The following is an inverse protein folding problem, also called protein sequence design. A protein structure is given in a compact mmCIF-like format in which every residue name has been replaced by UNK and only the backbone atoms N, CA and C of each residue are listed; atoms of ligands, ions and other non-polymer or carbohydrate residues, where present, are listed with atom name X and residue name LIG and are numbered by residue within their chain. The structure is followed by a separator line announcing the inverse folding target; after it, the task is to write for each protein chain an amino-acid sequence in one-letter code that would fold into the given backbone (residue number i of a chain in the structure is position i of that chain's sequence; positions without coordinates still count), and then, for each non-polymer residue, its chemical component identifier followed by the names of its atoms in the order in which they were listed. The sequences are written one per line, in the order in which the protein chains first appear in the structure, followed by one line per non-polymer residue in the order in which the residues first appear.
data_IF_600098682121
#
_entry.id   IF_600098682121
#
_cell.length_a   1.000
_cell.length_b   1.000
_cell.length_c   1.000
_cell.angle_alpha   90.00
_cell.angle_beta   90.00
_cell.angle_gamma   90.00
#
_symmetry.space_group_name_H-M   'P 1'
#
loop_
_entity.id
_entity.type
_entity.pdbx_description
1 polymer ?
#
# COMPACT_ATOMS: atom_id res chain seq x y z
N UNK A 1 14.68 -21.78 2.28
CA UNK A 1 15.97 -21.63 1.38
C UNK A 1 15.58 -19.81 1.72
N UNK A 2 16.71 -19.39 2.21
CA UNK A 2 16.93 -17.88 2.22
C UNK A 2 17.66 -16.83 1.43
N UNK A 3 17.95 -16.92 -0.08
CA UNK A 3 18.20 -16.41 -0.88
C UNK A 3 18.81 -14.82 -0.68
N UNK A 4 20.08 -14.24 -0.71
CA UNK A 4 20.50 -13.17 -0.71
C UNK A 4 19.85 -12.20 -1.39
N UNK A 5 18.81 -11.35 -1.42
CA UNK A 5 18.80 -10.07 -1.91
C UNK A 5 19.86 -9.72 -3.61
N UNK A 6 21.26 -10.09 -3.36
CA UNK A 6 22.18 -9.72 -4.47
C UNK A 6 22.08 -10.57 -5.10
N UNK A 7 21.96 -11.85 -4.54
CA UNK A 7 22.11 -13.57 -5.69
C UNK A 7 20.82 -13.39 -6.67
N UNK A 8 19.12 -12.54 -5.77
CA UNK A 8 18.03 -12.86 -6.49
C UNK A 8 18.28 -11.67 -7.16
N UNK A 9 18.57 -10.49 -6.83
CA UNK A 9 19.05 -9.43 -8.13
C UNK A 9 19.68 -10.23 -9.58
N UNK A 10 20.57 -10.48 -9.35
CA UNK A 10 21.86 -11.12 -10.49
C UNK A 10 21.60 -12.28 -10.70
N UNK A 11 20.41 -13.06 -10.41
CA UNK A 11 19.69 -14.12 -11.28
C UNK A 11 18.73 -13.06 -12.30
N UNK A 12 17.73 -12.55 -11.35
CA UNK A 12 16.42 -11.45 -12.82
C UNK A 12 17.41 -10.73 -13.83
N UNK A 13 18.82 -10.30 -13.05
CA UNK A 13 18.99 -9.22 -14.49
C UNK A 13 20.06 -10.28 -15.39
N UNK A 14 20.23 -11.49 -14.94
CA UNK A 14 20.79 -12.60 -16.07
C UNK A 14 19.76 -13.07 -16.66
N UNK A 15 19.00 -13.36 -16.17
CA UNK A 15 17.79 -13.86 -17.16
C UNK A 15 16.56 -12.63 -17.79
N UNK A 16 16.61 -11.63 -17.46
CA UNK A 16 15.74 -10.60 -18.28
C UNK A 16 16.87 -9.94 -19.34
N UNK A 17 18.28 -9.71 -18.71
CA UNK A 17 19.24 -8.86 -20.08
C UNK A 17 19.17 -9.51 -21.26
N UNK A 18 19.13 -11.01 -21.11
CA UNK A 18 19.07 -11.76 -23.07
C UNK A 18 17.57 -11.34 -23.79
N UNK A 19 16.63 -11.21 -23.17
CA UNK A 19 15.26 -10.89 -23.58
C UNK A 19 15.40 -9.47 -23.78
N UNK A 20 15.40 -9.04 -23.06
CA UNK A 20 15.51 -7.44 -22.84
C UNK A 20 16.25 -6.82 -24.20
N UNK A 21 17.37 -7.24 -24.20
CA UNK A 21 18.34 -6.97 -25.67
C UNK A 21 17.80 -7.42 -26.81
N UNK A 22 16.80 -8.95 -26.80
CA UNK A 22 16.01 -9.26 -27.96
C UNK A 22 14.92 -8.46 -28.06
N UNK A 23 14.57 -8.21 -27.07
CA UNK A 23 13.19 -7.20 -27.48
C UNK A 23 13.39 -6.15 -27.64
N UNK A 24 14.77 -5.34 -27.10
CA UNK A 24 15.37 -3.96 -27.71
C UNK A 24 15.52 -3.45 -29.12
N UNK A 25 16.20 -4.88 -29.67
CA UNK A 25 16.88 -4.74 -31.31
C UNK A 25 15.25 -4.91 -32.07
N UNK A 26 14.67 -5.44 -31.62
CA UNK A 26 12.92 -5.82 -32.43
C UNK A 26 12.52 -4.08 -32.67
N UNK A 27 12.59 -3.70 -31.28
CA UNK A 27 12.02 -2.45 -31.39
C UNK A 27 12.68 -1.41 -32.16
N UNK A 28 13.60 -1.29 -32.17
CA UNK A 28 14.68 -0.18 -33.11
C UNK A 28 14.25 -0.79 -34.57
N UNK A 29 14.21 -2.07 -34.57
CA UNK A 29 13.95 -2.31 -36.38
C UNK A 29 12.39 -1.86 -36.58
N UNK A 30 11.31 -1.80 -35.51
CA UNK A 30 10.14 -1.63 -35.94
C UNK A 30 10.10 -0.40 -35.80
N UNK A 31 10.66 0.86 -34.73
CA UNK A 31 10.60 2.20 -34.88
C UNK A 31 11.61 2.59 -36.24
N UNK A 32 12.59 2.27 -37.02
CA UNK A 32 13.31 2.15 -37.94
C UNK A 32 12.72 2.29 -39.42
N UNK A 33 12.15 0.89 -38.96
CA UNK A 33 10.86 0.77 -40.59
C UNK A 33 10.13 1.81 -40.68
N UNK A 34 9.14 2.02 -39.38
CA UNK A 34 7.83 3.19 -39.29
C UNK A 34 8.73 4.32 -39.98
N UNK A 35 9.62 4.61 -39.35
CA UNK A 35 10.12 6.03 -39.38
C UNK A 35 10.96 6.19 -40.73
N UNK A 36 11.22 4.98 -41.93
CA UNK A 36 12.06 5.46 -42.87
C UNK A 36 13.73 5.52 -42.35
N UNK A 37 13.81 5.12 -41.44
CA UNK A 37 15.25 5.74 -40.41
C UNK A 37 16.34 4.40 -42.16
N UNK A 38 15.48 3.33 -41.90
CA UNK A 38 16.17 2.81 -42.55
C UNK A 38 16.00 1.95 -44.28
N UNK A 39 17.24 1.94 -45.07
CA UNK A 39 16.98 1.90 -46.65
C UNK A 39 15.90 0.95 -47.01
N UNK A 40 16.44 -0.19 -46.45
CA UNK A 40 15.78 -1.76 -46.61
C UNK A 40 15.93 -2.64 -44.64
N UNK A 41 15.47 -3.98 -44.47
CA UNK A 41 15.25 -4.49 -43.77
C UNK A 41 17.18 -5.04 -43.47
N UNK A 42 17.66 -5.50 -44.24
CA UNK A 42 19.34 -5.93 -43.81
C UNK A 42 19.81 -4.24 -43.49
N UNK A 43 19.76 -3.11 -43.62
CA UNK A 43 20.64 -2.17 -43.28
C UNK A 43 19.84 -1.76 -41.62
N UNK A 44 18.06 -1.98 -41.60
CA UNK A 44 17.48 -2.01 -40.09
C UNK A 44 18.44 -3.00 -39.08
N UNK A 45 18.73 -4.32 -39.29
CA UNK A 45 19.22 -5.45 -38.81
C UNK A 45 20.69 -4.88 -38.34
N UNK A 46 20.95 -4.46 -39.64
CA UNK A 46 22.66 -3.66 -39.54
C UNK A 46 22.94 -2.69 -38.57
N UNK A 47 21.94 -1.72 -38.44
CA UNK A 47 22.25 -0.38 -37.72
C UNK A 47 21.50 -0.54 -36.18
N UNK A 48 20.78 -1.65 -36.46
CA UNK A 48 20.13 -1.72 -34.60
C UNK A 48 21.30 -3.08 -34.19
N UNK A 49 21.55 -3.35 -34.94
CA UNK A 49 22.82 -4.27 -34.00
C UNK A 49 24.54 -3.84 -33.83
N UNK A 50 25.54 -4.14 -34.69
CA UNK A 50 26.34 -3.85 -34.70
C UNK A 50 26.54 -2.67 -35.41
N UNK A 51 25.83 -1.64 -36.19
CA UNK A 51 26.01 -0.50 -36.57
C UNK A 51 25.80 0.23 -35.68
N UNK A 52 25.55 0.45 -34.48
CA UNK A 52 25.39 1.75 -33.56
C UNK A 52 23.99 2.18 -33.50
N UNK A 53 23.22 2.52 -34.49
CA UNK A 53 22.41 3.48 -34.71
C UNK A 53 21.02 3.20 -33.84
N UNK A 54 21.09 2.14 -32.99
CA UNK A 54 19.92 1.96 -31.73
C UNK A 54 20.11 3.08 -31.39
N UNK A 55 20.70 3.69 -30.47
CA UNK A 55 20.26 4.70 -29.58
C UNK A 55 19.58 5.85 -30.51
N UNK A 56 20.00 6.14 -31.84
CA UNK A 56 19.74 7.45 -32.71
C UNK A 56 18.61 7.07 -33.01
N UNK A 57 17.91 5.87 -32.98
CA UNK A 57 16.50 5.41 -33.72
C UNK A 57 15.56 5.61 -32.22
N UNK A 58 16.21 5.50 -31.23
CA UNK A 58 14.82 5.31 -30.06
C UNK A 58 14.61 6.62 -29.78
N UNK A 59 15.69 7.30 -30.02
CA UNK A 59 15.97 8.74 -29.51
C UNK A 59 14.48 9.42 -30.19
N UNK A 60 14.41 8.96 -31.54
CA UNK A 60 13.05 9.53 -32.45
C UNK A 60 12.14 8.73 -32.06
N UNK A 61 11.40 7.68 -31.08
CA UNK A 61 10.71 7.06 -30.63
C UNK A 61 9.05 8.00 -30.41
N UNK A 62 7.77 7.59 -30.96
CA UNK A 62 6.68 8.36 -30.85
C UNK A 62 6.52 7.54 -29.34
N UNK A 63 5.08 8.59 -28.83
CA UNK A 63 4.91 8.47 -27.64
C UNK A 63 4.75 7.31 -26.94
N UNK A 64 3.90 6.66 -28.37
CA UNK A 64 3.21 5.06 -28.34
C UNK A 64 4.63 4.15 -27.84
N UNK A 65 5.59 4.36 -28.38
CA UNK A 65 6.69 3.20 -28.39
C UNK A 65 7.72 3.53 -27.35
N UNK A 66 7.69 4.96 -26.69
CA UNK A 66 8.57 5.37 -25.56
C UNK A 66 8.60 4.12 -24.29
N UNK A 67 7.41 3.74 -23.97
CA UNK A 67 6.88 2.35 -23.22
C UNK A 67 8.10 1.05 -23.70
N UNK A 68 7.86 1.11 -24.93
CA UNK A 68 8.58 0.00 -25.56
C UNK A 68 10.06 -0.20 -25.38
N UNK A 69 10.82 1.53 -25.36
CA UNK A 69 12.58 1.68 -25.62
C UNK A 69 12.30 1.53 -23.84
N UNK A 70 13.24 0.66 -23.51
CA UNK A 70 13.61 0.37 -22.52
C UNK A 70 15.15 1.12 -21.53
N UNK A 71 14.90 2.59 -22.09
CA UNK A 71 15.99 3.40 -21.81
C UNK A 71 15.50 4.32 -20.87
N UNK A 72 16.40 4.80 -20.45
CA UNK A 72 16.54 6.13 -19.45
C UNK A 72 15.24 5.77 -18.47
N UNK A 73 14.61 4.87 -18.09
CA UNK A 73 12.94 4.70 -17.69
C UNK A 73 12.91 3.77 -15.97
N UNK A 74 12.34 4.05 -15.08
CA UNK A 74 11.86 3.54 -14.44
C UNK A 74 10.57 2.85 -14.10
N UNK A 75 10.20 1.95 -14.28
CA UNK A 75 9.35 0.88 -14.82
C UNK A 75 7.76 1.45 -13.77
N UNK A 76 8.05 1.06 -12.35
CA UNK A 76 7.03 1.43 -11.47
C UNK A 76 6.64 3.12 -11.81
N UNK A 77 7.52 3.50 -11.47
CA UNK A 77 7.83 5.54 -11.35
C UNK A 77 7.15 5.97 -12.68
N UNK A 78 7.37 5.56 -13.80
CA UNK A 78 6.37 5.96 -15.52
C UNK A 78 5.27 4.97 -15.07
N UNK A 79 4.88 4.40 -14.60
CA UNK A 79 3.36 3.61 -14.41
C UNK A 79 2.32 4.56 -14.05
N UNK A 80 3.10 4.92 -12.57
CA UNK A 80 2.32 5.84 -11.22
C UNK A 80 2.18 7.42 -11.86
N UNK A 81 3.17 7.69 -12.86
CA UNK A 81 2.93 8.95 -13.65
C UNK A 81 1.40 9.40 -14.14
N UNK A 82 1.08 7.76 -14.48
CA UNK A 82 0.00 7.82 -15.42
C UNK A 82 -1.30 8.19 -14.69
N UNK A 83 -1.83 8.16 -13.25
CA UNK A 83 -2.78 8.11 -12.80
C UNK A 83 -2.42 9.37 -11.56
N UNK A 84 -3.46 10.36 -12.14
CA UNK A 84 -4.04 12.07 -11.10
C UNK A 84 -3.87 11.63 -10.02
N UNK A 85 -4.05 10.34 -9.40
CA UNK A 85 -3.99 10.13 -7.55
C UNK A 85 -2.08 10.14 -6.96
N UNK A 86 -1.67 9.92 -7.93
CA UNK A 86 -0.10 9.81 -8.13
C UNK A 86 0.55 11.37 -8.30
N UNK A 87 -0.06 11.98 -9.42
CA UNK A 87 0.43 13.57 -9.63
C UNK A 87 0.83 14.30 -9.23
N UNK A 88 1.85 14.76 -8.83
CA UNK A 88 2.39 15.76 -8.11
C UNK A 88 3.19 15.38 -6.83
N UNK A 89 2.93 13.66 -6.51
CA UNK A 89 2.73 13.49 -5.14
C UNK A 89 4.39 12.24 -4.92
N UNK A 90 5.26 13.44 -4.93
CA UNK A 90 6.90 11.89 -5.02
C UNK A 90 7.28 11.44 -3.85
N UNK A 91 6.69 11.74 -2.75
CA UNK A 91 6.49 11.02 -1.42
C UNK A 91 5.82 9.67 -1.66
N UNK A 92 4.37 9.91 -1.93
CA UNK A 92 3.49 8.80 -2.41
C UNK A 92 4.07 7.71 -3.82
N UNK A 93 4.43 8.26 -4.62
CA UNK A 93 5.17 7.40 -5.58
C UNK A 93 6.32 6.41 -4.77
N UNK A 94 7.49 7.21 -4.38
CA UNK A 94 8.67 6.46 -3.66
C UNK A 94 8.02 5.41 -2.42
N UNK A 95 7.06 5.70 -1.82
CA UNK A 95 6.21 4.58 -0.69
C UNK A 95 6.13 3.35 -1.87
N UNK A 96 5.08 3.56 -2.97
CA UNK A 96 4.65 2.45 -3.47
C UNK A 96 5.75 1.80 -4.34
N UNK A 97 6.85 2.35 -4.54
CA UNK A 97 7.54 2.13 -5.35
C UNK A 97 8.86 1.14 -4.55
N UNK A 98 8.51 1.59 -3.24
CA UNK A 98 9.28 0.90 -2.09
C UNK A 98 8.29 -0.79 -1.48
N UNK A 99 7.41 -0.50 -1.53
CA UNK A 99 6.84 -1.55 -1.29
C UNK A 99 6.50 -2.49 -2.48
N UNK A 100 6.61 -2.03 -3.77
CA UNK A 100 6.76 -2.80 -4.86
C UNK A 100 7.69 -3.33 -5.16
N UNK A 101 8.85 -2.91 -5.41
CA UNK A 101 9.91 -2.83 -5.62
C UNK A 101 9.88 -1.68 -7.02
N UNK A 102 10.38 -2.11 -8.22
CA UNK A 102 11.22 -1.25 -9.63
C UNK A 102 11.91 -1.81 -10.27
N UNK A 103 12.08 -2.10 -11.50
CA UNK A 103 13.12 -1.83 -12.76
C UNK A 103 13.39 -0.92 -13.25
N UNK A 104 15.01 -0.42 -12.71
CA UNK A 104 15.52 0.76 -13.73
C UNK A 104 16.50 0.45 -14.81
N UNK A 105 15.71 0.63 -15.81
CA UNK A 105 16.87 1.02 -17.11
C UNK A 105 17.54 2.16 -17.43
N UNK A 106 18.86 1.81 -17.29
CA UNK A 106 20.14 3.60 -17.36
C UNK A 106 20.11 3.07 -18.68
N UNK A 107 20.97 4.08 -18.92
CA UNK A 107 21.08 4.94 -20.43
C UNK A 107 22.21 3.59 -21.49
N UNK A 108 22.89 2.67 -20.85
CA UNK A 108 23.81 1.80 -21.54
C UNK A 108 22.93 0.56 -21.26
N UNK A 109 21.46 0.43 -21.38
CA UNK A 109 20.56 -1.24 -21.04
C UNK A 109 21.32 -1.91 -19.47
N UNK A 110 21.49 -1.14 -18.72
CA UNK A 110 22.02 -1.56 -17.46
C UNK A 110 20.98 -1.58 -16.91
N UNK A 111 20.62 -2.97 -15.77
CA UNK A 111 19.34 -3.27 -15.45
C UNK A 111 19.40 -2.97 -13.73
N UNK A 112 18.56 -2.18 -13.49
CA UNK A 112 18.98 -2.37 -11.71
C UNK A 112 18.07 -2.60 -10.98
N UNK A 113 17.63 -3.49 -10.75
CA UNK A 113 16.19 -4.50 -9.97
C UNK A 113 16.18 -3.46 -8.25
N UNK A 114 15.11 -3.34 -8.02
CA UNK A 114 14.70 -2.92 -6.49
C UNK A 114 13.85 -3.78 -6.04
N UNK A 115 14.32 -4.67 -4.97
CA UNK A 115 13.31 -5.72 -4.80
C UNK A 115 12.02 -4.95 -3.88
N UNK A 116 10.70 -5.34 -4.11
CA UNK A 116 10.20 -4.91 -3.52
C UNK A 116 10.27 -5.42 -1.23
N UNK A 117 9.87 -4.40 -0.82
CA UNK A 117 9.95 -4.08 0.40
C UNK A 117 8.66 -4.20 1.81
N UNK A 118 7.65 -4.99 0.76
CA UNK A 118 6.49 -5.13 1.89
C UNK A 118 6.49 -5.52 2.75
N UNK A 119 7.51 -6.46 3.45
CA UNK A 119 7.68 -7.05 4.65
C UNK A 119 8.31 -6.41 5.38
N UNK A 120 8.92 -5.43 5.41
CA UNK A 120 9.45 -4.41 6.11
C UNK A 120 8.53 -3.78 7.45
N UNK A 121 9.12 -4.66 8.37
CA UNK A 121 8.11 -4.07 9.71
C UNK A 121 8.42 -2.99 10.19
N UNK A 122 9.67 -1.98 9.81
CA UNK A 122 10.15 -0.98 10.58
C UNK A 122 9.16 -0.02 9.15
N UNK A 123 8.87 -0.39 7.91
CA UNK A 123 7.94 0.51 6.85
C UNK A 123 6.82 0.55 7.88
N UNK A 124 6.32 -0.36 8.30
CA UNK A 124 4.76 -1.01 9.12
C UNK A 124 4.58 -0.01 10.39
N UNK A 125 5.54 -0.34 10.97
CA UNK A 125 5.87 0.53 12.61
C UNK A 125 5.50 1.92 12.22
N UNK A 126 6.45 2.51 11.58
CA UNK A 126 6.77 3.96 11.59
C UNK A 126 5.60 4.96 11.20
N UNK A 127 4.36 4.05 9.94
CA UNK A 127 3.65 4.74 9.44
C UNK A 127 2.18 4.06 10.99
N UNK A 128 2.47 3.14 11.56
CA UNK A 128 1.51 2.58 12.41
C UNK A 128 1.87 3.96 13.92
N UNK A 129 2.78 3.46 14.56
CA UNK A 129 3.21 4.03 15.47
C UNK A 129 4.36 5.55 15.37
N UNK A 130 4.76 5.61 14.48
CA UNK A 130 5.46 6.69 14.26
C UNK A 130 7.42 5.93 14.42
N UNK A 131 8.31 6.91 13.76
CA UNK A 131 9.52 6.32 14.02
C UNK A 131 10.29 6.24 12.86
N UNK A 132 11.37 6.32 12.05
CA UNK A 132 12.00 6.41 11.46
C UNK A 132 12.36 4.75 10.65
N UNK A 133 11.81 4.40 9.27
CA UNK A 133 12.11 3.96 8.44
C UNK A 133 12.65 3.92 7.36
N UNK A 134 13.27 2.94 6.40
CA UNK A 134 14.06 3.64 5.04
C UNK A 134 13.14 2.96 3.91
N UNK A 135 12.77 3.99 3.27
CA UNK A 135 12.51 3.87 1.66
C UNK A 135 13.54 4.29 0.33
N UNK A 136 12.81 3.83 -0.50
CA UNK A 136 13.38 4.14 -1.97
C UNK A 136 13.10 5.46 -2.08
N UNK A 137 14.00 6.24 -2.09
CA UNK A 137 14.34 7.74 -2.59
C UNK A 137 14.69 8.35 -4.10
N UNK A 138 14.18 8.94 -4.57
CA UNK A 138 14.51 9.39 -5.85
C UNK A 138 15.31 11.04 -6.34
N UNK A 139 16.55 10.81 -6.45
CA UNK A 139 17.18 12.30 -5.81
C UNK A 139 16.10 13.36 -7.09
N UNK A 140 15.75 12.60 -8.38
CA UNK A 140 14.93 13.84 -9.31
C UNK A 140 13.67 13.12 -9.17
N UNK A 141 12.29 13.65 -9.68
CA UNK A 141 11.21 13.93 -9.53
C UNK A 141 10.83 13.36 -10.86
N UNK A 142 11.24 13.46 -11.98
CA UNK A 142 11.16 13.17 -13.23
C UNK A 142 10.97 11.72 -13.74
N UNK A 143 12.01 10.96 -13.60
CA UNK A 143 12.21 9.79 -14.15
C UNK A 143 12.61 8.56 -12.70
N UNK A 144 13.40 9.47 -11.80
CA UNK A 144 13.73 8.66 -10.73
C UNK A 144 14.88 7.38 -11.14
N UNK A 145 15.79 7.85 -11.84
CA UNK A 145 16.91 6.90 -12.58
C UNK A 145 17.72 7.11 -11.54
N UNK A 146 18.02 7.64 -10.68
CA UNK A 146 19.32 7.48 -9.31
C UNK A 146 18.51 7.40 -8.05
N UNK A 147 18.30 6.16 -7.57
CA UNK A 147 17.73 5.97 -6.57
C UNK A 147 18.68 5.89 -4.86
N UNK A 148 18.45 6.07 -3.86
CA UNK A 148 19.00 5.97 -2.96
C UNK A 148 18.16 4.80 -2.00
N UNK A 149 18.78 3.85 -1.79
CA UNK A 149 18.24 2.61 -1.53
C UNK A 149 17.54 2.67 0.18
N UNK A 150 18.37 3.56 0.79
CA UNK A 150 18.22 2.99 2.31
C UNK A 150 17.80 4.82 2.64
N UNK A 151 16.97 5.35 2.06
CA UNK A 151 16.81 6.98 2.43
C UNK A 151 15.80 6.70 4.57
N UNK A 152 16.20 7.80 4.88
CA UNK A 152 15.33 7.87 5.99
C UNK A 152 14.07 8.26 6.01
N UNK A 153 13.00 7.82 6.29
CA UNK A 153 11.92 8.77 6.47
C UNK A 153 10.83 8.73 7.99
N UNK A 154 11.11 9.86 8.52
CA UNK A 154 10.37 9.87 10.28
C UNK A 154 9.17 10.25 9.91
N UNK A 155 8.50 9.57 11.03
CA UNK A 155 6.73 10.38 10.94
C UNK A 155 7.09 10.32 12.38
N UNK A 156 6.61 11.67 12.52
CA UNK A 156 6.07 12.20 14.26
C UNK A 156 5.18 10.93 14.81
N UNK A 157 5.34 10.82 16.68
CA UNK A 157 4.65 9.89 17.05
C UNK A 157 3.07 10.23 17.10
N UNK A 158 2.81 11.55 17.18
CA UNK A 158 1.65 12.52 17.04
C UNK A 158 1.06 12.31 15.75
N UNK A 159 1.96 12.18 14.36
CA UNK A 159 1.52 12.03 13.20
C UNK A 159 1.30 10.87 12.82
N UNK A 160 1.45 9.53 13.42
CA UNK A 160 0.98 8.08 13.49
C UNK A 160 0.04 8.09 13.75
N UNK A 161 -0.55 7.02 12.62
CA UNK A 161 -1.52 6.45 12.58
C UNK A 161 -2.45 6.14 13.62
N UNK A 162 -2.19 5.79 14.54
CA UNK A 162 -2.36 5.12 15.70
C UNK A 162 -2.58 6.01 16.87
N UNK A 163 -2.08 7.63 16.72
CA UNK A 163 -2.22 8.20 17.70
C UNK A 163 -3.42 9.46 16.68
N UNK A 164 -3.13 9.41 15.69
CA UNK A 164 -4.60 10.08 15.22
C UNK A 164 -5.52 9.67 15.40
N UNK A 165 -6.23 7.64 15.41
CA UNK A 165 -7.34 6.89 15.53
C UNK A 165 -7.35 7.36 17.08
N UNK A 166 -6.72 7.33 17.97
CA UNK A 166 -6.57 7.78 19.42
C UNK A 166 -7.12 8.72 20.31
N UNK A 167 -6.93 9.82 19.00
CA UNK A 167 -7.39 11.58 19.28
C UNK A 167 -8.83 11.28 19.05
N UNK A 168 -9.09 10.58 17.34
CA UNK A 168 -10.46 10.81 17.48
C UNK A 168 -11.30 10.27 18.10
N UNK A 169 -11.23 8.65 18.28
CA UNK A 169 -11.58 8.04 19.28
C UNK A 169 -12.12 8.43 20.43
N UNK A 170 -10.87 8.94 21.31
CA UNK A 170 -11.12 10.03 22.60
C UNK A 170 -11.72 10.75 22.04
N UNK A 171 -12.03 11.51 21.12
CA UNK A 171 -12.82 13.28 20.89
C UNK A 171 -14.22 12.53 20.85
N UNK A 172 -14.69 11.60 20.05
CA UNK A 172 -15.77 10.61 20.15
C UNK A 172 -16.16 10.29 21.28
N UNK A 173 -15.71 9.74 21.65
CA UNK A 173 -15.93 9.26 23.20
C UNK A 173 -16.41 10.08 24.41
N UNK A 174 -15.55 11.33 24.31
CA UNK A 174 -16.00 12.25 25.01
C UNK A 174 -16.75 13.44 24.58
N UNK A 175 -17.53 13.60 23.40
CA UNK A 175 -19.05 13.90 22.77
C UNK A 175 -19.75 12.91 22.98
N UNK A 176 -19.29 11.76 23.22
CA UNK A 176 -21.05 10.65 23.45
C UNK A 176 -20.91 11.02 24.95
N UNK A 177 -20.50 11.11 25.69
CA UNK A 177 -20.33 11.38 26.96
C UNK A 177 -20.86 13.01 27.63
N UNK A 178 -20.68 13.67 26.72
CA UNK A 178 -20.97 15.40 27.36
C UNK A 178 -22.30 15.66 26.14
N UNK A 179 -22.64 14.85 25.57
CA UNK A 179 -23.80 14.98 24.79
C UNK A 179 -23.85 16.20 23.44
N UNK A 180 -22.86 15.90 23.16
CA UNK A 180 -22.26 17.28 21.91
C UNK A 180 -21.93 16.37 20.70
N UNK A 181 -22.45 17.44 20.06
CA UNK A 181 -22.26 17.15 18.25
C UNK A 181 -20.74 16.33 17.54
N UNK A 182 -20.38 15.38 16.74
CA UNK A 182 -19.70 15.33 16.36
C UNK A 182 -19.37 15.95 14.81
N UNK A 183 -18.52 16.60 14.82
CA UNK A 183 -17.83 17.22 13.56
C UNK A 183 -17.41 16.02 12.64
N UNK A 184 -17.35 16.84 11.25
CA UNK A 184 -17.34 15.92 9.83
C UNK A 184 -16.35 15.39 9.77
N UNK A 185 -15.38 15.25 10.40
CA UNK A 185 -13.88 14.73 10.26
C UNK A 185 -14.54 13.26 11.15
N UNK A 186 -15.28 13.19 12.47
CA UNK A 186 -15.57 12.11 13.16
C UNK A 186 -16.61 11.11 12.17
N UNK A 187 -17.53 11.86 11.88
CA UNK A 187 -18.62 11.33 11.10
C UNK A 187 -17.85 10.88 9.56
N UNK A 188 -16.80 10.96 9.38
CA UNK A 188 -16.00 10.47 8.14
C UNK A 188 -15.66 9.35 8.50
N UNK A 189 -14.66 9.13 9.51
CA UNK A 189 -14.08 8.46 10.09
C UNK A 189 -14.98 7.39 10.40
N UNK A 190 -15.96 7.52 10.89
CA UNK A 190 -17.22 6.23 11.92
C UNK A 190 -17.75 5.52 9.82
N UNK A 191 -18.01 6.58 9.33
CA UNK A 191 -18.25 6.00 8.08
C UNK A 191 -17.53 5.33 6.99
N UNK A 192 -16.21 5.17 7.11
CA UNK A 192 -14.84 4.94 6.59
C UNK A 192 -14.68 3.22 6.81
N UNK A 193 -15.24 3.11 8.34
CA UNK A 193 -14.81 1.75 9.08
C UNK A 193 -15.88 1.29 9.39
N UNK A 194 -15.38 -0.55 8.83
CA UNK A 194 -16.69 -1.96 9.17
C UNK A 194 -16.88 -1.68 10.47
N UNK A 195 -16.07 -1.59 11.65
CA UNK A 195 -16.11 -1.46 13.26
C UNK A 195 -17.21 -0.25 13.81
N UNK A 196 -18.30 -1.12 14.45
CA UNK A 196 -19.38 -0.42 15.11
C UNK A 196 -18.44 0.74 16.00
N UNK A 197 -17.86 1.72 16.11
CA UNK A 197 -17.09 2.36 16.69
C UNK A 197 -17.58 2.99 18.27
N UNK A 198 -19.46 3.43 18.09
CA UNK A 198 -19.96 3.86 19.02
C UNK A 198 -20.56 3.00 19.96
N UNK A 199 -20.89 1.09 19.92
CA UNK A 199 -20.82 0.21 20.33
C UNK A 199 -19.82 0.10 21.36
N UNK A 200 -18.40 -0.14 20.79
CA UNK A 200 -17.40 0.07 21.31
C UNK A 200 -16.64 0.83 22.38
N UNK A 201 -16.96 1.96 21.93
CA UNK A 201 -16.99 3.50 22.72
C UNK A 201 -17.94 3.56 24.30
N UNK A 202 -19.30 3.42 24.01
CA UNK A 202 -20.04 3.61 24.80
C UNK A 202 -20.40 2.69 25.62
N UNK A 203 -20.15 1.10 25.33
CA UNK A 203 -20.84 -0.07 25.86
C UNK A 203 -20.05 -0.27 27.18
N UNK A 204 -18.72 -0.10 27.23
CA UNK A 204 -17.59 -0.52 28.54
C UNK A 204 -17.68 0.78 29.70
N UNK A 205 -18.37 1.80 28.84
CA UNK A 205 -18.57 2.76 30.25
C UNK A 205 -19.95 2.83 30.98
N UNK A 206 -21.04 2.40 30.34
CA UNK A 206 -22.18 1.66 30.73
C UNK A 206 -22.03 0.93 32.06
N UNK A 207 -21.03 0.03 31.46
CA UNK A 207 -20.47 -1.25 32.48
C UNK A 207 -19.51 -1.14 33.51
N UNK A 208 -19.06 0.40 33.24
CA UNK A 208 -17.87 0.32 34.48
C UNK A 208 -16.79 -0.10 34.22
N UNK A 209 -16.16 -0.45 33.13
CA UNK A 209 -15.11 -1.55 32.58
C UNK A 209 -13.82 -0.36 32.04
N UNK A 210 -12.97 -0.13 32.26
CA UNK A 210 -11.77 0.76 31.98
C UNK A 210 -11.73 0.55 30.55
N UNK A 211 -11.12 2.09 29.70
CA UNK A 211 -10.45 2.51 28.64
C UNK A 211 -9.45 1.82 27.79
N UNK A 212 -9.17 0.03 28.36
CA UNK A 212 -8.40 -0.73 27.71
C UNK A 212 -8.86 -1.04 26.38
N UNK A 213 -10.38 -1.21 26.49
CA UNK A 213 -10.69 -1.42 25.15
C UNK A 213 -10.01 -0.55 23.74
N UNK A 214 -10.10 0.91 24.07
CA UNK A 214 -10.07 1.89 23.27
C UNK A 214 -8.70 1.51 22.97
N UNK A 215 -7.37 1.36 23.42
CA UNK A 215 -6.29 0.57 22.97
C UNK A 215 -6.20 -0.08 21.73
N UNK A 216 -7.06 -1.21 22.34
CA UNK A 216 -7.43 -2.27 21.54
C UNK A 216 -7.93 -2.04 20.26
N UNK A 217 -8.74 -1.32 20.17
CA UNK A 217 -9.54 -1.08 18.72
C UNK A 217 -8.36 -0.07 17.66
N UNK A 218 -7.90 1.15 18.62
CA UNK A 218 -7.36 1.76 18.04
C UNK A 218 -6.35 1.13 16.93
N UNK A 219 -5.63 -0.22 17.44
CA UNK A 219 -4.46 -0.69 16.94
C UNK A 219 -5.16 -1.94 15.86
N UNK A 220 -6.51 -2.26 15.94
CA UNK A 220 -7.39 -3.17 15.00
C UNK A 220 -8.03 -2.27 13.66
N UNK A 221 -7.94 -0.96 14.43
CA UNK A 221 -8.99 0.27 13.23
C UNK A 221 -7.74 0.51 12.31
N UNK A 222 -6.42 1.16 12.68
CA UNK A 222 -5.03 1.28 12.26
C UNK A 222 -4.79 0.11 11.80
N UNK A 223 -4.48 -1.24 11.75
CA UNK A 223 -4.17 -1.68 10.76
C UNK A 223 -5.36 -2.03 9.82
N UNK A 224 -6.60 -2.63 10.14
CA UNK A 224 -7.84 -2.24 8.59
C UNK A 224 -7.38 -1.06 7.65
N UNK A 225 -7.59 0.01 8.18
CA UNK A 225 -7.54 1.05 7.27
C UNK A 225 -6.12 1.24 6.65
N UNK A 226 -4.97 0.91 7.10
CA UNK A 226 -3.44 1.04 6.83
C UNK A 226 -3.54 -0.10 5.53
N UNK A 227 -4.06 -1.07 5.92
CA UNK A 227 -4.20 -2.98 5.11
C UNK A 227 -4.90 -2.26 4.01
N UNK A 228 -6.12 -1.74 3.88
CA UNK A 228 -6.61 -1.33 2.96
C UNK A 228 -6.57 -0.45 2.35
N UNK A 229 -5.96 0.72 2.34
CA UNK A 229 -4.99 2.02 1.84
C UNK A 229 -3.89 1.35 1.08
N UNK A 230 -3.00 0.42 1.76
CA UNK A 230 -1.90 0.02 0.79
C UNK A 230 -2.34 -1.20 -0.29
N UNK A 231 -3.56 -1.76 0.04
CA UNK A 231 -4.29 -2.61 -1.06
C UNK A 231 -4.71 -1.88 -2.20
N UNK A 232 -5.51 -0.77 -2.09
CA UNK A 232 -5.75 0.12 -3.11
C UNK A 232 -4.66 0.75 -3.56
N UNK A 233 -3.82 1.14 -2.91
CA UNK A 233 -2.31 1.79 -3.74
C UNK A 233 -1.57 0.40 -4.72
N UNK A 234 -1.59 -0.76 -4.51
CA UNK A 234 -1.03 -1.73 -5.18
C UNK A 234 -2.74 -2.14 -6.34
N UNK A 235 -3.39 -2.16 -5.99
CA UNK A 235 -4.25 -2.48 -6.88
C UNK A 235 -4.50 -1.21 -8.24
N UNK A 236 -3.94 0.34 -7.97
CA UNK A 236 -3.83 1.32 -8.95
C UNK A 236 -2.59 0.90 -9.96
N UNK A 237 -1.40 0.72 -8.73
CA UNK A 237 -0.23 0.44 -9.74
C UNK A 237 -0.13 -0.88 -10.80
N UNK A 238 -1.04 -1.92 -10.03
CA UNK A 238 -1.03 -2.98 -10.91
C UNK A 238 -1.89 -2.25 -12.12
N UNK A 239 -2.86 -1.84 -12.25
CA UNK A 239 -3.98 -1.73 -13.16
C UNK A 239 -3.02 -0.25 -14.18
N UNK A 240 -2.25 0.52 -13.70
CA UNK A 240 -1.39 1.21 -14.70
C UNK A 240 -0.39 0.75 -15.40
N UNK A 241 0.25 0.02 -14.77
CA UNK A 241 1.48 -1.20 -15.01
C UNK A 241 0.45 -1.68 -16.47
N UNK A 242 -0.55 -2.29 -16.27
CA UNK A 242 -1.19 -3.29 -17.36
C UNK A 242 -1.59 -2.63 -18.28
N UNK A 243 -2.07 -1.63 -18.39
CA UNK A 243 -2.17 -0.36 -19.21
C UNK A 243 -0.96 0.07 -20.24
N UNK A 244 0.08 -0.46 -19.65
CA UNK A 244 1.33 0.07 -20.00
C UNK A 244 1.97 -0.69 -21.16
N UNK A 245 2.79 -0.64 -22.57
CA UNK A 245 2.90 -1.33 -23.61
C UNK A 245 4.60 -1.51 -23.25
N UNK A 246 5.18 -2.34 -22.19
CA UNK A 246 5.98 -2.89 -21.99
C UNK A 246 5.90 -4.27 -22.00
N UNK A 247 7.69 -4.92 -22.79
CA UNK A 247 8.13 -5.90 -23.40
C UNK A 247 7.61 -6.88 -21.86
N UNK A 248 6.93 -8.29 -22.38
CA UNK A 248 6.38 -9.16 -21.74
C UNK A 248 7.01 -9.69 -20.33
N UNK A 249 8.58 -10.28 -20.99
CA UNK A 249 9.34 -10.37 -19.68
C UNK A 249 9.97 -9.24 -18.71
N UNK A 250 9.92 -8.03 -18.90
CA UNK A 250 9.76 -7.17 -18.14
C UNK A 250 8.42 -6.75 -16.89
N UNK A 251 6.97 -7.52 -17.81
CA UNK A 251 5.74 -7.47 -17.75
C UNK A 251 5.71 -8.57 -16.66
N UNK A 252 6.08 -9.70 -16.44
CA UNK A 252 6.06 -10.97 -15.85
C UNK A 252 6.54 -10.13 -14.63
N UNK A 253 7.80 -10.05 -14.27
CA UNK A 253 8.76 -9.41 -13.29
C UNK A 253 7.87 -8.92 -12.30
N UNK A 254 7.66 -7.33 -12.76
CA UNK A 254 7.05 -6.27 -11.83
C UNK A 254 5.33 -7.34 -11.79
N UNK A 255 4.61 -7.96 -12.40
CA UNK A 255 3.75 -8.53 -11.68
C UNK A 255 4.16 -9.37 -11.10
N UNK A 256 5.09 -10.19 -10.89
CA UNK A 256 5.48 -11.50 -9.54
C UNK A 256 5.86 -10.43 -8.77
N UNK A 257 6.52 -8.82 -8.96
CA UNK A 257 6.56 -8.40 -7.54
C UNK A 257 5.47 -7.86 -6.82
N UNK A 258 4.01 -7.20 -7.59
CA UNK A 258 3.29 -6.90 -6.98
C UNK A 258 2.16 -8.49 -6.59
N UNK A 259 2.44 -9.13 -7.24
CA UNK A 259 1.56 -10.96 -6.48
C UNK A 259 2.42 -11.28 -5.30
N UNK A 260 3.70 -11.51 -4.86
CA UNK A 260 4.71 -11.76 -4.13
C UNK A 260 3.87 -10.11 -3.22
N UNK A 261 4.44 -9.05 -3.24
CA UNK A 261 3.62 -7.81 -2.01
C UNK A 261 2.21 -8.06 -1.92
N UNK A 262 0.93 -8.40 -2.65
CA UNK A 262 -0.22 -8.68 -2.11
C UNK A 262 -0.09 -10.15 -1.47
N UNK A 263 0.24 -10.85 -1.92
CA UNK A 263 0.72 -12.07 -0.70
C UNK A 263 1.08 -11.79 0.72
N UNK A 264 1.91 -10.91 0.57
CA UNK A 264 2.68 -10.83 2.01
C UNK A 264 1.73 -10.09 2.67
N UNK A 265 0.92 -9.06 1.77
CA UNK A 265 -0.28 -8.51 2.71
C UNK A 265 -1.45 -8.99 3.29
N UNK A 266 -1.67 -9.92 2.28
CA UNK A 266 -2.91 -11.47 3.06
C UNK A 266 -2.27 -12.01 4.39
N UNK A 267 -1.06 -12.44 3.98
CA UNK A 267 -0.30 -13.08 5.34
C UNK A 267 -0.45 -12.07 6.44
N UNK A 268 -0.09 -10.88 6.32
CA UNK A 268 -0.24 -9.78 7.31
C UNK A 268 -1.69 -9.47 7.77
N UNK A 269 -2.66 -9.53 6.94
CA UNK A 269 -3.82 -9.52 7.36
C UNK A 269 -4.79 -10.63 7.94
N UNK A 270 -4.48 -11.76 8.07
CA UNK A 270 -4.71 -12.87 8.62
C UNK A 270 -4.10 -13.18 9.88
N UNK A 271 -3.00 -12.56 10.11
CA UNK A 271 -2.71 -12.22 11.42
C UNK A 271 -3.22 -11.18 12.74
N UNK A 272 -3.85 -9.62 11.74
CA UNK A 272 -4.30 -9.26 12.14
C UNK A 272 -5.84 -9.62 12.62
N UNK A 273 -7.10 -10.40 11.56
CA UNK A 273 -8.03 -10.73 11.61
C UNK A 273 -7.96 -11.61 12.79
N UNK A 274 -6.93 -12.80 13.32
CA UNK A 274 -6.85 -13.44 14.64
C UNK A 274 -6.82 -12.41 15.99
N UNK A 275 -6.45 -11.57 15.75
CA UNK A 275 -6.93 -10.27 16.91
C UNK A 275 -8.07 -9.30 16.90
N UNK A 276 -8.50 -9.40 15.63
CA UNK A 276 -10.38 -9.11 15.82
C UNK A 276 -11.65 -10.32 16.33
N UNK A 277 -10.64 -11.38 15.77
CA UNK A 277 -11.16 -12.84 16.57
C UNK A 277 -11.33 -12.69 18.25
N UNK A 278 -10.40 -12.26 19.11
CA UNK A 278 -10.14 -11.91 20.49
C UNK A 278 -11.34 -10.81 20.99
N UNK A 279 -11.07 -9.44 19.97
CA UNK A 279 -12.27 -8.55 20.27
C UNK A 279 -13.73 -9.37 20.20
N UNK A 280 -13.90 -9.66 19.34
CA UNK A 280 -15.26 -10.13 18.70
C UNK A 280 -15.80 -11.30 20.34
N UNK A 281 -14.92 -11.91 21.19
CA UNK A 281 -15.23 -12.54 22.59
C UNK A 281 -15.47 -11.56 23.06
N UNK A 282 -14.98 -10.40 23.14
CA UNK A 282 -15.13 -9.42 24.31
C UNK A 282 -16.42 -8.94 24.10
N UNK A 283 -16.45 -8.80 22.89
CA UNK A 283 -18.45 -8.01 22.42
C UNK A 283 -19.36 -9.08 22.86
N UNK A 284 -19.10 -10.21 22.58
CA UNK A 284 -19.98 -11.64 23.13
C UNK A 284 -19.86 -11.10 24.78
N UNK A 285 -19.10 -11.32 25.30
CA UNK A 285 -18.93 -11.62 26.63
C UNK A 285 -20.03 -9.53 27.54
N UNK A 286 -19.75 -8.46 26.88
CA UNK A 286 -20.42 -7.35 27.09
C UNK A 286 -21.80 -7.24 26.86
N UNK A 287 -22.59 -8.21 25.89
CA UNK A 287 -23.53 -8.46 25.22
C UNK A 287 -24.39 -9.32 26.13
N UNK A 288 -23.54 -10.13 26.78
CA UNK A 288 -23.91 -11.11 27.73
C UNK A 288 -24.27 -10.27 29.24
N UNK A 289 -23.39 -9.93 29.80
CA UNK A 289 -23.42 -8.31 30.74
C UNK A 289 -24.58 -7.96 30.52
N UNK A 290 -24.33 -6.75 28.99
CA UNK A 290 -25.83 -5.75 29.12
C UNK A 290 -27.04 -6.50 29.22
N UNK A 291 -27.03 -8.58 29.15
CA UNK A 291 -28.47 -9.08 29.40
C UNK A 291 -28.83 -9.83 30.65
N UNK A 292 -27.37 -9.29 31.58
CA UNK A 292 -27.95 -9.38 32.62
C UNK A 292 -28.15 -8.34 33.63
N UNK A 293 -27.34 -7.29 33.14
CA UNK A 293 -27.78 -5.71 33.78
C UNK A 293 -29.24 -5.31 33.26
N UNK A 294 -30.02 -5.65 32.53
CA UNK A 294 -31.40 -5.45 31.81
C UNK A 294 -32.19 -6.51 32.74
N UNK A 295 -31.65 -7.40 32.53
CA UNK A 295 -32.82 -8.56 33.42
C UNK A 295 -32.74 -7.94 35.27
N UNK A 296 -31.57 -7.15 35.26
CA UNK A 296 -31.79 -7.32 36.94
C UNK A 296 -32.47 -5.84 37.33
N UNK A 297 -32.37 -5.14 36.23
CA UNK A 297 -32.78 -3.82 36.03
C UNK A 297 -34.59 -3.67 36.26
N UNK A 298 -34.83 -4.75 35.42
CA UNK A 298 -36.11 -5.66 35.12
C UNK A 298 -36.93 -5.80 36.57
N UNK A 299 -35.64 -6.85 37.11
CA UNK A 299 -36.16 -7.24 38.32
C UNK A 299 -36.50 -6.46 39.44
N UNK A 300 -35.17 -5.50 39.35
CA UNK A 300 -35.36 -4.24 40.48
C UNK A 300 -36.72 -3.35 40.33
N UNK A 301 -37.45 -2.96 39.07
CA UNK A 301 -38.37 -2.83 38.82
C UNK A 301 -39.73 -3.43 38.84
N UNK A 302 -39.41 -4.44 38.39
CA UNK A 302 -41.06 -5.52 39.13
C UNK A 302 -41.22 -5.19 40.57
N UNK A 303 -39.97 -5.66 41.40
CA UNK A 303 -39.53 -5.36 42.74
C UNK A 303 -40.05 -4.11 43.41
N UNK A 304 -39.92 -3.23 42.55
CA UNK A 304 -40.37 -1.56 43.43
C UNK A 304 -42.11 -1.66 42.82
N UNK A 305 -42.57 -2.01 41.87
CA UNK A 305 -43.92 -1.83 41.59
C UNK A 305 -44.72 -3.04 41.91
N UNK A 306 -44.00 -3.95 43.21
CA UNK A 306 -44.60 -4.97 43.79
C UNK A 306 -44.63 -3.79 45.52
N UNK A 307 -45.67 -2.73 45.51
CA UNK A 307 -46.12 -2.14 46.77
C UNK A 307 -46.54 -2.91 47.26
N UNK A 308 -45.18 -2.55 49.09
CA UNK A 308 -45.63 -3.62 49.75
C UNK A 308 -46.73 -3.01 50.83
N UNK A 309 -47.62 -3.67 50.32
CA UNK A 309 -49.37 -3.79 51.01
C UNK A 309 -49.13 -5.17 52.24
N UNK A 310 -48.51 -5.55 53.07
CA UNK A 310 -48.59 -6.23 54.34
C UNK A 310 -49.85 -6.83 54.46
N UNK A 311 -50.18 -7.61 54.42
CA UNK A 311 -51.18 -8.62 55.18
C UNK A 311 -52.07 -8.16 56.18
N UNK A 312 -53.19 -8.39 56.29
CA UNK A 312 -54.49 -8.96 57.34
C UNK A 312 -54.42 -8.33 58.78
#
# INVERSE_FOLDING_TARGET
MNLSSCQVAQGLVGGLFPQTQESQRKVCQDIGSESNIFADWAASRQGCTVGGQSSSVRDKASDKDKERVLKNQNIIWEALKKNRMFDGNKELKEFIMTLTGTLIFGEDSEITPLPARTTDRDILRAIMEGGTAKIYHCNDSDKCLKVVADANVTIARDKALKSQITKLLTSIQNKAVSDTPLDDREKGFISSTTIPVFKYLIDPQMLGVSNSVVYQLTDYIGYDIMLQYIQELLQQARAMIATGNYPQAVMDNVLENLNQAQQQIAVFQSQVQVQQDALLVVDRQMSYMRQQLSARMLSRYQNNYHFGGGTL
#
